data_IF_844857633438
#
_entry.id   IF_844857633438
#
_cell.length_a   1.000
_cell.length_b   1.000
_cell.length_c   1.000
_cell.angle_alpha   90.00
_cell.angle_beta   90.00
_cell.angle_gamma   90.00
#
_symmetry.space_group_name_H-M   'P 1'
#
loop_
_entity.id
_entity.type
_entity.pdbx_description
1 polymer ?
#
# COMPACT_ATOMS: atom_id res chain seq x y z
N UNK A 1 21.22 -1.94 26.71
CA UNK A 1 19.76 -2.87 25.87
C UNK A 1 19.92 -1.70 24.85
N UNK A 2 20.07 -1.90 23.51
CA UNK A 2 19.62 -1.26 22.25
C UNK A 2 18.31 -1.53 21.45
N UNK A 3 17.44 -0.86 21.04
CA UNK A 3 16.60 -1.26 19.99
C UNK A 3 16.77 -1.00 18.42
N UNK A 4 17.18 -1.88 17.87
CA UNK A 4 17.37 -2.12 16.73
C UNK A 4 16.10 -1.61 15.60
N UNK A 5 15.51 -0.75 14.64
CA UNK A 5 14.23 -0.72 14.21
C UNK A 5 14.29 -0.94 12.75
N UNK A 6 14.66 -2.10 12.07
CA UNK A 6 14.54 -2.08 10.63
C UNK A 6 13.63 -2.04 9.87
N UNK A 7 13.21 -0.84 9.47
CA UNK A 7 11.94 -0.08 8.94
C UNK A 7 12.44 -0.94 7.10
N UNK A 8 10.93 -1.39 6.79
CA UNK A 8 10.70 -1.73 5.69
C UNK A 8 10.36 -0.71 4.37
N UNK A 9 10.69 -1.02 3.46
CA UNK A 9 9.86 0.11 2.48
C UNK A 9 8.57 -0.09 2.05
N UNK A 10 7.43 0.90 2.49
CA UNK A 10 6.06 1.03 1.58
C UNK A 10 6.30 1.45 0.17
N UNK A 11 5.63 1.15 -0.77
CA UNK A 11 6.08 0.83 -2.21
C UNK A 11 4.71 1.11 -2.80
N UNK A 12 4.06 2.04 -2.93
CA UNK A 12 2.98 2.18 -3.96
C UNK A 12 3.24 2.62 -5.43
N UNK A 13 2.67 2.06 -6.18
CA UNK A 13 2.69 2.60 -7.79
C UNK A 13 1.80 2.61 -8.21
N UNK A 14 0.91 3.68 -9.00
CA UNK A 14 -0.56 3.66 -9.35
C UNK A 14 0.16 4.64 -11.19
N UNK A 15 -0.48 3.52 -11.86
CA UNK A 15 -0.82 4.07 -13.26
C UNK A 15 -2.25 4.80 -13.46
N UNK A 16 -2.69 5.69 -13.60
CA UNK A 16 -3.95 6.03 -13.89
C UNK A 16 -4.14 7.07 -15.69
N UNK A 17 -5.27 5.88 -15.66
CA UNK A 17 -5.23 6.86 -17.21
C UNK A 17 -6.92 6.78 -17.69
N UNK A 18 -7.22 7.76 -18.31
CA UNK A 18 -8.59 8.14 -18.57
C UNK A 18 -8.84 8.98 -19.58
N UNK A 19 -9.26 7.98 -20.40
CA UNK A 19 -8.80 8.42 -22.58
C UNK A 19 -10.49 8.67 -22.69
N UNK A 20 -11.16 9.81 -23.22
CA UNK A 20 -13.02 9.92 -23.71
C UNK A 20 -12.01 9.45 -25.07
N UNK A 21 -13.26 8.96 -25.27
CA UNK A 21 -13.76 8.86 -26.97
C UNK A 21 -14.09 9.66 -27.67
N UNK A 22 -13.79 9.75 -29.35
CA UNK A 22 -14.21 11.18 -29.91
C UNK A 22 -15.52 10.79 -30.40
N UNK A 23 -15.98 11.91 -30.84
CA UNK A 23 -17.21 11.93 -31.13
C UNK A 23 -17.55 11.96 -32.80
N UNK A 24 -17.39 11.38 -33.59
CA UNK A 24 -17.77 11.62 -35.55
C UNK A 24 -19.26 11.76 -35.43
N UNK A 25 -19.50 13.15 -36.09
CA UNK A 25 -20.82 13.01 -36.06
C UNK A 25 -22.03 12.88 -35.21
N UNK A 26 -21.49 12.83 -33.51
CA UNK A 26 -22.15 12.39 -32.42
C UNK A 26 -21.29 12.87 -31.54
N UNK A 27 -22.13 12.67 -30.01
CA UNK A 27 -21.16 12.45 -28.54
C UNK A 27 -20.11 11.52 -28.99
N UNK A 28 -18.87 11.98 -28.43
CA UNK A 28 -17.94 11.16 -27.65
C UNK A 28 -18.14 10.30 -26.36
N UNK A 29 -18.05 9.19 -26.35
CA UNK A 29 -18.17 8.50 -24.71
C UNK A 29 -16.78 9.29 -23.58
N UNK A 30 -17.34 10.00 -22.31
CA UNK A 30 -16.54 9.97 -21.53
C UNK A 30 -15.64 8.82 -20.81
N UNK A 31 -14.67 9.10 -19.90
CA UNK A 31 -13.85 8.50 -19.05
C UNK A 31 -13.37 8.55 -18.04
N UNK A 32 -13.42 8.10 -16.94
CA UNK A 32 -13.54 8.66 -15.72
C UNK A 32 -12.46 7.24 -15.12
N UNK A 33 -11.07 7.16 -14.36
CA UNK A 33 -10.57 6.51 -14.28
C UNK A 33 -9.34 6.66 -12.68
N UNK A 34 -9.98 6.45 -11.50
CA UNK A 34 -9.95 6.44 -10.30
C UNK A 34 -8.66 5.48 -9.59
N UNK A 35 -7.86 5.78 -8.93
CA UNK A 35 -7.02 4.60 -8.14
C UNK A 35 -6.94 5.02 -7.12
N UNK A 36 -7.09 4.69 -5.91
CA UNK A 36 -6.44 4.24 -4.35
C UNK A 36 -5.83 3.30 -4.33
N UNK A 37 -5.09 3.54 -3.24
CA UNK A 37 -3.91 2.98 -3.02
C UNK A 37 -3.62 3.10 -1.00
N UNK A 38 -3.79 2.24 0.11
CA UNK A 38 -3.71 2.42 1.01
C UNK A 38 -2.63 0.94 1.53
N UNK A 39 -1.88 1.58 2.31
CA UNK A 39 -0.91 0.42 3.08
C UNK A 39 -0.52 1.06 4.68
N UNK A 40 -0.51 -0.14 5.52
CA UNK A 40 -0.23 -0.12 6.80
C UNK A 40 1.02 -1.36 6.93
N UNK A 41 1.95 -1.02 7.98
CA UNK A 41 2.77 -2.02 8.28
C UNK A 41 3.34 -2.13 10.11
N UNK A 42 2.97 -2.42 10.79
CA UNK A 42 2.80 -2.69 12.37
C UNK A 42 3.73 -3.86 12.70
N UNK A 43 4.57 -3.91 13.94
CA UNK A 43 5.77 -4.60 13.99
C UNK A 43 6.08 -4.76 15.37
N UNK A 44 5.74 -5.91 15.99
CA UNK A 44 5.92 -5.82 17.60
C UNK A 44 7.03 -7.43 17.55
N UNK A 45 8.45 -6.71 18.54
CA UNK A 45 8.94 -7.78 19.20
C UNK A 45 8.78 -7.92 20.57
N UNK A 46 8.58 -9.30 21.06
CA UNK A 46 8.44 -9.52 21.91
C UNK A 46 9.98 -9.95 23.08
N UNK A 47 10.10 -9.51 24.25
CA UNK A 47 11.61 -10.26 24.14
C UNK A 47 11.58 -11.61 25.77
N UNK A 48 11.87 -12.86 25.64
CA UNK A 48 11.71 -13.34 26.22
C UNK A 48 12.72 -12.71 27.58
N UNK A 49 12.34 -12.72 28.49
CA UNK A 49 13.05 -12.39 29.68
C UNK A 49 12.00 -12.54 31.03
N UNK A 50 12.18 -13.93 31.89
CA UNK A 50 12.08 -13.98 33.19
C UNK A 50 13.51 -12.75 33.85
N UNK A 51 12.94 -11.64 34.10
CA UNK A 51 14.41 -10.79 34.85
C UNK A 51 13.65 -11.22 35.99
N UNK A 52 14.22 -11.83 36.99
CA UNK A 52 14.38 -12.36 38.29
C UNK A 52 14.97 -11.34 38.74
N UNK A 53 14.44 -10.67 40.09
CA UNK A 53 14.51 -9.29 40.51
C UNK A 53 15.86 -8.20 42.03
N UNK A 54 16.24 -9.80 41.45
CA UNK A 54 17.97 -9.59 42.78
C UNK A 54 18.69 -8.72 41.66
N UNK A 55 18.73 -6.79 42.03
CA UNK A 55 19.76 -6.24 41.30
C UNK A 55 20.93 -6.35 41.72
N UNK A 56 21.66 -6.36 40.50
CA UNK A 56 23.56 -6.29 40.59
C UNK A 56 23.74 -5.84 39.44
N UNK A 57 25.16 -5.51 39.06
CA UNK A 57 25.65 -4.59 37.80
C UNK A 57 25.84 -5.22 36.44
N UNK A 58 24.79 -5.99 36.82
CA UNK A 58 24.64 -6.63 35.11
C UNK A 58 23.63 -5.94 34.16
N UNK A 59 22.58 -5.34 34.95
CA UNK A 59 21.60 -4.74 34.21
C UNK A 59 21.48 -4.28 33.19
N UNK A 60 22.71 -3.50 32.83
CA UNK A 60 23.02 -2.86 31.10
C UNK A 60 22.85 -3.82 30.05
N UNK A 61 22.71 -4.97 30.12
CA UNK A 61 23.12 -6.11 29.70
C UNK A 61 21.83 -6.91 29.21
N UNK A 62 20.43 -6.63 29.48
CA UNK A 62 19.87 -6.72 28.86
C UNK A 62 19.63 -7.15 27.13
N UNK A 63 18.87 -8.38 26.73
CA UNK A 63 19.05 -8.74 25.25
C UNK A 63 18.60 -7.72 24.48
N UNK A 64 19.82 -7.54 22.80
CA UNK A 64 19.12 -6.12 22.12
C UNK A 64 18.00 -6.41 21.24
N UNK A 65 17.35 -5.40 20.94
CA UNK A 65 15.68 -5.64 20.65
C UNK A 65 16.29 -5.55 19.61
N UNK A 66 15.75 -6.14 18.05
CA UNK A 66 15.88 -6.37 16.69
C UNK A 66 13.95 -6.18 16.15
N UNK A 67 13.45 -5.05 15.58
CA UNK A 67 12.05 -4.82 15.01
C UNK A 67 12.59 -4.82 13.74
N UNK A 68 12.13 -6.02 12.69
CA UNK A 68 12.35 -5.89 11.50
C UNK A 68 10.67 -5.90 10.70
N UNK A 69 10.84 -4.94 9.87
CA UNK A 69 9.10 -4.55 9.68
C UNK A 69 9.25 -5.11 7.97
N UNK A 70 7.98 -5.75 7.70
CA UNK A 70 8.15 -6.30 6.16
C UNK A 70 8.14 -5.41 5.12
N UNK A 71 8.50 -5.53 4.12
CA UNK A 71 8.01 -4.37 3.26
C UNK A 71 6.73 -4.74 2.22
N UNK A 72 5.80 -4.10 2.02
CA UNK A 72 4.65 -3.85 1.07
C UNK A 72 5.05 -2.99 -0.02
N UNK A 73 4.22 -3.97 -1.19
CA UNK A 73 4.53 -3.26 -2.61
C UNK A 73 2.93 -3.52 -3.33
N UNK A 74 2.33 -2.28 -3.38
CA UNK A 74 1.61 -2.23 -3.90
C UNK A 74 1.39 -1.81 -5.45
N UNK A 75 1.47 -2.10 -6.81
CA UNK A 75 1.06 -1.63 -8.03
C UNK A 75 -0.41 -2.08 -8.86
N UNK A 76 -1.23 -0.26 -8.95
CA UNK A 76 -2.24 -0.31 -9.40
C UNK A 76 -1.85 0.04 -10.64
N UNK A 77 -2.92 -0.46 -11.87
CA UNK A 77 -2.99 0.32 -13.34
C UNK A 77 -4.33 0.29 -13.88
N UNK A 78 -5.01 1.35 -13.66
CA UNK A 78 -6.38 1.79 -13.68
C UNK A 78 -6.73 2.43 -15.02
N UNK A 79 -7.22 1.96 -15.52
CA UNK A 79 -7.39 2.13 -17.26
C UNK A 79 -9.08 2.32 -17.65
N UNK A 80 -9.17 3.26 -17.82
CA UNK A 80 -10.70 3.70 -18.44
C UNK A 80 -10.48 4.46 -19.90
N UNK A 81 -11.43 3.66 -20.99
CA UNK A 81 -11.40 4.14 -22.35
C UNK A 81 -12.90 4.51 -22.71
N UNK A 82 -13.13 5.25 -23.21
CA UNK A 82 -14.12 6.04 -23.46
C UNK A 82 -14.52 5.19 -24.89
N UNK A 83 -16.11 5.16 -25.29
CA UNK A 83 -15.93 4.03 -26.92
C UNK A 83 -16.67 5.44 -27.71
N UNK A 84 -16.21 5.12 -29.40
CA UNK A 84 -15.88 6.25 -30.27
C UNK A 84 -17.81 6.44 -30.36
N UNK A 85 -18.27 7.69 -30.63
CA UNK A 85 -19.58 8.09 -30.84
C UNK A 85 -19.47 8.14 -32.38
N UNK A 86 -19.68 7.50 -32.94
CA UNK A 86 -20.13 7.56 -34.62
C UNK A 86 -21.40 7.25 -34.73
N UNK A 87 -21.89 8.10 -35.55
CA UNK A 87 -23.74 8.69 -35.45
C UNK A 87 -24.35 8.36 -34.45
N UNK A 88 -24.05 8.55 -33.42
CA UNK A 88 -24.96 8.36 -32.22
C UNK A 88 -24.08 8.91 -30.63
N UNK A 89 -24.22 8.50 -29.36
CA UNK A 89 -23.82 8.65 -28.23
C UNK A 89 -22.63 7.49 -28.20
N UNK A 90 -21.18 7.78 -27.93
CA UNK A 90 -20.12 7.04 -27.32
C UNK A 90 -20.57 6.47 -26.12
N UNK A 91 -19.54 5.31 -25.96
CA UNK A 91 -19.89 4.88 -24.63
C UNK A 91 -19.17 5.23 -23.43
N UNK A 92 -19.74 5.85 -22.22
CA UNK A 92 -18.62 5.89 -21.09
C UNK A 92 -17.90 4.90 -20.32
N UNK A 93 -16.76 5.66 -19.98
CA UNK A 93 -16.28 4.01 -19.29
C UNK A 93 -15.63 5.23 -17.93
N UNK A 94 -16.06 4.24 -17.27
CA UNK A 94 -16.00 4.18 -15.50
C UNK A 94 -14.64 3.14 -15.17
N UNK A 95 -13.47 3.84 -14.45
CA UNK A 95 -13.04 2.37 -13.78
C UNK A 95 -12.41 2.56 -12.50
N UNK A 96 -12.34 1.82 -11.73
CA UNK A 96 -11.90 2.49 -10.29
C UNK A 96 -10.82 0.84 -9.56
N UNK A 97 -9.39 1.14 -9.35
CA UNK A 97 -8.79 0.67 -8.26
C UNK A 97 -8.77 1.15 -7.29
N UNK A 98 -9.20 0.27 -6.10
CA UNK A 98 -8.55 0.17 -5.12
C UNK A 98 -7.84 -0.84 -4.20
N UNK A 99 -6.83 -0.54 -3.83
CA UNK A 99 -5.94 -1.48 -3.03
C UNK A 99 -5.54 -1.15 -1.74
N UNK A 100 -5.96 -2.08 -1.01
CA UNK A 100 -5.17 -1.79 0.76
C UNK A 100 -4.61 -3.23 1.28
N UNK A 101 -3.60 -2.60 2.19
CA UNK A 101 -2.73 -3.83 2.29
C UNK A 101 -2.26 -3.63 3.86
N UNK A 102 -2.57 -4.09 4.75
CA UNK A 102 -2.08 -4.01 5.97
C UNK A 102 -0.93 -5.56 5.87
N UNK A 103 -0.08 -5.07 6.77
CA UNK A 103 1.03 -6.20 7.40
C UNK A 103 0.75 -6.17 9.03
N UNK A 104 0.61 -7.15 9.83
CA UNK A 104 1.17 -7.25 11.24
C UNK A 104 2.14 -8.39 11.44
N UNK A 105 3.12 -7.69 11.88
CA UNK A 105 4.60 -8.87 12.42
C UNK A 105 5.04 -8.82 13.64
N UNK A 106 4.97 -10.33 13.85
CA UNK A 106 5.30 -10.50 15.55
C UNK A 106 6.13 -11.32 15.36
N UNK A 107 7.58 -10.71 15.77
CA UNK A 107 8.98 -11.42 16.39
C UNK A 107 9.15 -11.79 17.95
N UNK A 108 9.82 -12.75 18.10
CA UNK A 108 10.35 -13.27 19.53
C UNK A 108 11.36 -13.95 19.46
#
# INVERSE_FOLDING_TARGET
>A
MDINVNASPITQVATTTAIGGPGIFGNGGDATAVTNQHAESSNVQLMDGYHFPWGGPAQDFGPDMNVNASPITQVADTTAVGGLGLFGHGGDALAFTNQDADIFNLQG
#
